data_IF_511481677813
#
_entry.id   IF_511481677813
#
_cell.length_a   1.000
_cell.length_b   1.000
_cell.length_c   1.000
_cell.angle_alpha   90.00
_cell.angle_beta   90.00
_cell.angle_gamma   90.00
#
_symmetry.space_group_name_H-M   'P 1'
#
loop_
_entity.id
_entity.type
_entity.pdbx_description
1 polymer ?
#
# COMPACT_ATOMS: atom_id res chain seq x y z
N UNK A 1 -12.47 -60.31 -38.46
CA UNK A 1 -13.45 -59.68 -37.77
C UNK A 1 -12.67 -60.35 -36.25
N UNK A 2 -11.88 -59.07 -35.49
CA UNK A 2 -11.85 -59.25 -34.28
C UNK A 2 -12.94 -59.20 -33.74
N UNK A 3 -13.38 -60.16 -32.49
CA UNK A 3 -14.10 -60.21 -31.69
C UNK A 3 -13.91 -59.00 -30.66
N UNK A 4 -14.66 -58.12 -29.94
CA UNK A 4 -14.43 -57.38 -29.42
C UNK A 4 -14.51 -58.00 -27.94
N UNK A 5 -14.04 -57.70 -27.08
CA UNK A 5 -13.38 -57.94 -25.47
C UNK A 5 -13.19 -57.62 -24.72
N UNK A 6 -14.73 -56.88 -24.57
CA UNK A 6 -15.29 -55.97 -23.94
C UNK A 6 -14.87 -55.86 -22.40
N UNK A 7 -14.49 -56.89 -22.04
CA UNK A 7 -13.61 -56.87 -20.63
C UNK A 7 -12.09 -56.52 -20.48
N UNK A 8 -11.73 -56.66 -21.82
CA UNK A 8 -9.83 -55.87 -21.80
C UNK A 8 -10.24 -54.34 -21.71
N UNK A 9 -11.03 -54.12 -22.62
CA UNK A 9 -11.25 -52.59 -22.70
C UNK A 9 -11.60 -51.79 -21.16
N UNK A 10 -12.39 -52.69 -20.62
CA UNK A 10 -13.15 -52.08 -19.10
C UNK A 10 -11.92 -52.48 -18.47
N UNK A 11 -11.02 -53.26 -18.16
CA UNK A 11 -9.73 -53.60 -17.53
C UNK A 11 -9.20 -52.07 -17.92
N UNK A 12 -8.54 -52.21 -18.85
CA UNK A 12 -7.80 -51.04 -18.97
C UNK A 12 -8.34 -50.00 -18.93
N UNK A 13 -9.68 -49.33 -19.22
CA UNK A 13 -10.06 -48.10 -18.75
C UNK A 13 -10.42 -47.86 -17.10
N UNK A 14 -10.37 -48.65 -16.43
CA UNK A 14 -10.16 -48.86 -14.73
C UNK A 14 -8.71 -48.81 -14.74
N UNK A 15 -7.90 -49.38 -14.92
CA UNK A 15 -6.69 -49.17 -14.66
C UNK A 15 -5.88 -47.84 -14.80
N UNK A 16 -6.62 -46.71 -16.33
CA UNK A 16 -6.21 -45.61 -16.58
C UNK A 16 -6.55 -44.64 -15.51
N UNK A 17 -8.52 -44.75 -15.15
CA UNK A 17 -8.93 -44.24 -13.92
C UNK A 17 -8.21 -44.17 -13.01
N UNK A 18 -7.83 -45.21 -12.26
CA UNK A 18 -6.87 -45.97 -10.84
C UNK A 18 -5.64 -44.60 -10.76
N UNK A 19 -5.11 -44.95 -11.89
CA UNK A 19 -3.65 -44.49 -12.24
C UNK A 19 -3.74 -42.49 -11.85
N UNK A 20 -4.95 -42.39 -13.13
CA UNK A 20 -5.29 -41.16 -12.71
C UNK A 20 -5.44 -40.47 -11.58
N UNK A 21 -6.32 -41.40 -10.79
CA UNK A 21 -7.06 -41.02 -9.49
C UNK A 21 -5.66 -40.95 -8.73
N UNK A 22 -4.45 -41.60 -8.29
CA UNK A 22 -3.67 -42.16 -7.46
C UNK A 22 -2.73 -40.52 -7.71
N UNK A 23 -2.23 -40.53 -9.47
CA UNK A 23 -1.10 -39.36 -9.48
C UNK A 23 -2.23 -37.81 -9.04
N UNK A 24 -3.40 -37.99 -9.14
CA UNK A 24 -4.04 -36.68 -8.88
C UNK A 24 -3.82 -36.26 -7.61
N UNK A 25 -4.28 -37.44 -6.12
CA UNK A 25 -3.93 -37.51 -4.87
C UNK A 25 -2.60 -37.18 -4.56
N UNK A 26 -2.20 -37.71 -5.77
CA UNK A 26 -0.36 -37.43 -5.07
C UNK A 26 0.05 -35.70 -5.27
N UNK A 27 -0.48 -35.09 -6.30
CA UNK A 27 -0.26 -33.86 -6.59
C UNK A 27 -0.87 -32.61 -5.86
N UNK A 28 -2.14 -33.07 -5.63
CA UNK A 28 -3.42 -32.09 -4.24
C UNK A 28 -2.17 -32.35 -3.05
N UNK A 29 -2.13 -33.56 -2.79
CA UNK A 29 -1.21 -33.57 -1.04
C UNK A 29 0.09 -33.41 -1.31
N UNK A 30 0.44 -33.18 -2.43
CA UNK A 30 2.21 -32.51 -1.92
C UNK A 30 2.66 -31.16 -1.71
N UNK A 31 2.77 -31.02 -0.31
CA UNK A 31 2.95 -29.82 -0.02
C UNK A 31 3.89 -29.19 -0.76
N UNK A 32 3.31 -28.22 -1.93
CA UNK A 32 4.13 -27.37 -2.32
C UNK A 32 4.64 -25.88 -1.56
N UNK A 33 6.46 -26.23 -1.43
CA UNK A 33 6.69 -25.31 -0.57
C UNK A 33 5.94 -23.84 -1.17
N UNK A 34 5.35 -23.63 0.06
CA UNK A 34 4.83 -21.94 -0.14
C UNK A 34 6.39 -20.76 -0.20
N UNK A 35 6.09 -20.84 -1.02
CA UNK A 35 7.72 -19.70 -1.31
C UNK A 35 7.53 -18.71 -0.49
N UNK A 36 8.18 -18.69 0.91
CA UNK A 36 8.11 -17.53 1.65
C UNK A 36 8.59 -16.32 1.01
N UNK A 37 7.47 -15.65 0.63
CA UNK A 37 7.99 -14.34 0.55
C UNK A 37 8.74 -13.78 0.64
N UNK A 38 9.73 -13.31 0.41
CA UNK A 38 10.68 -12.43 0.49
C UNK A 38 10.30 -10.90 1.28
N UNK A 39 10.77 -10.52 2.78
CA UNK A 39 10.24 -9.67 3.36
C UNK A 39 10.49 -8.40 2.02
N UNK A 40 9.22 -7.24 1.86
CA UNK A 40 8.95 -6.61 1.00
C UNK A 40 9.37 -5.38 1.54
N UNK A 41 9.84 -5.10 2.99
CA UNK A 41 10.13 -3.45 3.19
C UNK A 41 11.35 -4.41 4.46
N UNK A 42 12.36 -3.20 4.76
CA UNK A 42 13.35 -3.18 5.75
C UNK A 42 13.30 -2.12 6.57
N UNK A 43 12.67 -2.76 7.91
CA UNK A 43 12.53 -1.82 9.19
C UNK A 43 13.42 -0.37 9.06
N UNK A 44 12.89 0.33 9.69
CA UNK A 44 13.73 1.64 10.09
C UNK A 44 13.67 2.06 11.13
N UNK A 45 14.28 2.00 12.41
CA UNK A 45 14.25 3.00 13.49
C UNK A 45 14.55 4.08 13.59
N UNK A 46 13.51 4.98 14.36
CA UNK A 46 14.13 6.36 14.30
C UNK A 46 13.55 6.49 15.39
N UNK A 47 15.01 7.15 16.53
CA UNK A 47 14.44 7.24 17.92
C UNK A 47 13.70 8.44 18.11
N UNK A 48 12.94 8.34 19.52
CA UNK A 48 13.23 10.02 20.39
C UNK A 48 14.10 10.90 19.67
N UNK A 49 13.67 12.21 18.97
CA UNK A 49 14.75 12.71 19.34
C UNK A 49 15.88 13.18 18.01
N UNK A 50 15.66 11.55 17.04
CA UNK A 50 16.30 11.97 15.60
C UNK A 50 15.08 12.75 14.68
N UNK A 51 16.26 13.28 13.69
CA UNK A 51 15.42 13.81 12.46
C UNK A 51 14.71 12.58 11.85
N UNK A 52 13.46 12.72 11.82
CA UNK A 52 12.61 12.27 10.68
C UNK A 52 12.53 12.67 9.35
N UNK A 53 13.30 12.15 8.26
CA UNK A 53 13.12 12.59 6.89
C UNK A 53 12.32 12.24 5.95
N UNK A 54 11.85 13.12 4.90
CA UNK A 54 10.83 12.74 4.19
C UNK A 54 10.78 10.80 3.32
N UNK A 55 12.03 11.30 3.19
CA UNK A 55 12.05 9.58 2.60
C UNK A 55 12.60 8.50 3.26
N UNK A 56 11.66 8.43 4.61
CA UNK A 56 10.71 7.72 5.50
C UNK A 56 9.50 7.62 5.40
N UNK A 57 9.23 8.11 4.90
CA UNK A 57 7.62 8.65 5.01
C UNK A 57 6.98 8.38 3.56
N UNK A 58 6.08 7.26 3.86
CA UNK A 58 5.13 7.13 2.47
C UNK A 58 3.80 7.66 2.75
N UNK A 59 3.48 8.19 1.44
CA UNK A 59 2.50 9.08 1.66
C UNK A 59 1.43 8.73 0.51
N UNK A 60 -0.06 8.33 0.77
CA UNK A 60 -1.15 7.60 -0.12
C UNK A 60 -2.36 9.55 -0.30
N UNK A 61 -2.18 9.36 -1.56
CA UNK A 61 -3.02 11.00 -2.35
C UNK A 61 -4.14 10.42 -2.67
N UNK A 62 -5.41 10.74 -1.94
CA UNK A 62 -6.70 10.45 -2.69
C UNK A 62 -7.32 11.74 -3.23
N UNK A 63 -8.04 11.89 -4.14
CA UNK A 63 -8.53 13.20 -4.64
C UNK A 63 -9.94 12.58 -4.40
N UNK A 64 -10.19 13.81 -3.71
CA UNK A 64 -11.51 13.89 -3.29
C UNK A 64 -12.39 15.42 -4.57
N UNK A 65 -11.12 16.23 -5.15
CA UNK A 65 -11.50 17.10 -5.61
C UNK A 65 -12.35 17.19 -7.24
N UNK A 66 -12.77 17.99 -7.78
CA UNK A 66 -13.05 17.65 -9.39
C UNK A 66 -12.06 17.98 -10.38
N UNK A 67 -10.99 17.81 -9.77
CA UNK A 67 -9.69 18.15 -10.77
C UNK A 67 -9.21 16.91 -11.13
N UNK A 68 -9.27 16.55 -12.71
CA UNK A 68 -8.61 15.00 -13.19
C UNK A 68 -6.95 14.98 -12.45
N UNK A 69 -6.21 14.23 -11.94
CA UNK A 69 -4.91 13.78 -11.75
C UNK A 69 -4.29 14.74 -10.73
N UNK A 70 -5.54 15.19 -10.09
CA UNK A 70 -4.75 16.15 -9.13
C UNK A 70 -3.59 15.57 -8.18
N UNK A 71 -4.50 14.54 -7.75
CA UNK A 71 -3.86 13.51 -7.26
C UNK A 71 -2.42 12.68 -7.24
N UNK A 72 -2.04 12.59 -8.46
CA UNK A 72 -0.96 12.19 -9.39
C UNK A 72 0.19 13.37 -9.34
N UNK A 73 -0.31 14.42 -9.88
CA UNK A 73 0.90 15.95 -9.38
C UNK A 73 1.01 15.92 -7.82
N UNK A 74 0.06 16.20 -7.39
CA UNK A 74 0.79 16.12 -5.63
C UNK A 74 1.64 15.46 -5.18
N UNK A 75 1.47 13.74 -5.35
CA UNK A 75 2.28 12.80 -5.53
C UNK A 75 3.65 13.46 -5.63
N UNK A 76 3.86 13.66 -7.26
CA UNK A 76 5.08 14.03 -8.33
C UNK A 76 5.62 14.56 -7.06
N UNK A 77 5.32 15.90 -6.63
CA UNK A 77 5.23 16.78 -5.68
C UNK A 77 6.07 16.40 -4.43
N UNK A 78 5.26 15.90 -4.00
CA UNK A 78 6.01 15.59 -2.74
C UNK A 78 6.89 14.11 -2.82
N UNK A 79 7.30 13.60 -4.06
CA UNK A 79 8.38 12.88 -4.42
C UNK A 79 9.78 13.70 -4.41
N UNK A 80 9.12 15.14 -5.03
CA UNK A 80 10.31 15.42 -5.41
C UNK A 80 11.12 16.22 -4.16
N UNK A 81 10.43 16.29 -2.80
CA UNK A 81 10.59 16.53 -1.69
C UNK A 81 11.29 15.64 -0.70
N UNK A 82 11.13 14.13 -1.61
CA UNK A 82 11.85 12.81 -0.69
C UNK A 82 10.98 11.95 -0.48
N UNK A 83 9.56 12.29 -0.13
CA UNK A 83 8.67 11.84 0.26
C UNK A 83 8.30 10.59 -0.70
N UNK A 84 8.04 9.10 0.28
CA UNK A 84 7.99 7.77 -0.86
C UNK A 84 6.42 8.06 -1.72
N UNK A 85 6.17 7.14 -2.69
CA UNK A 85 5.05 7.14 -3.47
C UNK A 85 4.40 5.80 -2.12
N UNK A 86 3.10 6.47 -2.11
CA UNK A 86 1.82 5.13 -1.70
C UNK A 86 0.33 5.00 -2.57
N UNK A 87 -0.22 4.86 -2.31
CA UNK A 87 -1.65 4.63 -2.93
C UNK A 87 -2.05 6.09 -3.69
N UNK A 88 -2.02 6.08 -5.34
CA UNK A 88 -2.61 7.13 -5.54
C UNK A 88 -4.06 6.72 -6.18
N UNK A 89 -5.21 7.51 -6.11
CA UNK A 89 -6.66 7.06 -6.44
C UNK A 89 -7.52 8.43 -6.06
N UNK A 90 -9.08 8.33 -6.25
CA UNK A 90 -9.86 9.03 -6.02
C UNK A 90 -10.35 8.62 -4.50
N UNK A 91 -10.60 9.85 -3.93
CA UNK A 91 -10.86 9.73 -2.40
C UNK A 91 -12.58 8.81 -2.60
N UNK A 92 -13.08 7.72 -1.61
CA UNK A 92 -14.30 7.31 -1.41
C UNK A 92 -15.14 7.74 0.10
N UNK A 93 -14.30 8.16 0.62
CA UNK A 93 -14.24 8.62 2.40
C UNK A 93 -15.59 9.86 1.98
N UNK A 94 -16.51 9.33 2.64
CA UNK A 94 -17.65 10.59 2.99
C UNK A 94 -17.28 11.88 3.81
N UNK A 95 -16.14 12.01 4.28
CA UNK A 95 -15.46 12.94 4.59
C UNK A 95 -15.45 14.19 3.92
N UNK A 96 -16.14 15.97 4.39
CA UNK A 96 -15.77 17.06 3.79
C UNK A 96 -14.36 17.20 3.31
N UNK A 97 -13.63 17.95 2.47
CA UNK A 97 -12.36 18.36 2.19
C UNK A 97 -12.51 19.53 1.33
N UNK A 98 -12.33 20.51 2.31
CA UNK A 98 -12.66 21.83 1.53
C UNK A 98 -10.76 22.01 0.72
N UNK A 99 -10.16 21.47 1.87
CA UNK A 99 -8.82 21.99 1.00
C UNK A 99 -8.15 20.43 1.01
N UNK A 100 -7.70 20.22 2.46
CA UNK A 100 -6.75 18.88 2.14
C UNK A 100 -7.01 18.34 4.03
N UNK A 101 -7.24 17.24 3.87
CA UNK A 101 -7.73 16.63 5.14
C UNK A 101 -6.69 15.42 5.42
N UNK A 102 -6.23 14.81 6.21
CA UNK A 102 -5.62 13.82 6.76
C UNK A 102 -6.29 12.45 7.18
N UNK A 103 -6.04 11.31 6.96
CA UNK A 103 -6.75 10.53 7.74
C UNK A 103 -5.88 10.25 8.58
N UNK A 104 -6.18 10.02 9.74
CA UNK A 104 -5.39 9.39 11.10
C UNK A 104 -6.10 9.54 12.28
N UNK A 105 -5.86 8.83 13.10
CA UNK A 105 -6.22 8.09 14.38
C UNK A 105 -5.06 9.22 15.70
N UNK A 106 -3.80 9.53 15.40
CA UNK A 106 -3.06 10.51 15.73
C UNK A 106 -2.80 11.57 15.43
N UNK A 107 -2.98 12.98 15.32
CA UNK A 107 -2.40 13.68 15.05
C UNK A 107 -1.17 14.31 15.23
N UNK A 108 -0.57 13.68 16.19
CA UNK A 108 0.78 14.11 16.84
C UNK A 108 2.01 13.19 16.25
N UNK A 109 1.41 12.32 15.00
CA UNK A 109 2.42 11.30 14.95
C UNK A 109 3.45 12.45 14.25
N UNK A 110 4.93 12.28 14.24
CA UNK A 110 5.84 12.95 13.53
C UNK A 110 5.71 12.72 12.00
N UNK A 111 5.23 11.64 11.17
CA UNK A 111 4.95 11.66 10.09
C UNK A 111 4.15 12.22 9.46
N UNK A 112 2.92 12.40 10.12
CA UNK A 112 1.43 12.82 10.20
C UNK A 112 1.50 14.55 9.89
N UNK A 113 2.24 15.28 11.02
CA UNK A 113 2.65 16.39 11.18
C UNK A 113 3.84 17.34 10.09
N UNK A 114 4.81 15.90 9.56
CA UNK A 114 5.62 16.48 8.95
C UNK A 114 5.25 16.49 7.11
N UNK A 115 4.21 15.28 7.16
CA UNK A 115 3.07 16.10 5.93
C UNK A 115 1.94 16.83 5.89
N UNK A 116 1.78 17.37 7.45
CA UNK A 116 1.11 17.85 7.01
C UNK A 116 1.25 19.29 6.68
N UNK A 117 2.67 20.26 7.42
CA UNK A 117 3.33 20.97 7.00
C UNK A 117 3.46 21.02 5.22
N UNK A 118 3.65 19.88 5.01
CA UNK A 118 3.92 20.04 3.04
C UNK A 118 2.74 20.73 2.32
N UNK A 119 1.81 21.03 2.86
CA UNK A 119 0.30 21.81 2.19
C UNK A 119 0.09 23.38 2.83
N UNK A 120 -0.33 24.10 2.16
CA UNK A 120 -0.75 25.57 2.15
C UNK A 120 -2.15 25.96 2.30
N UNK A 121 -2.09 26.57 3.69
CA UNK A 121 -3.42 26.59 4.17
C UNK A 121 -3.85 25.80 5.53
N UNK A 122 -5.31 25.58 5.96
CA UNK A 122 -5.45 24.79 6.76
C UNK A 122 -5.43 23.64 6.58
N UNK A 123 -5.53 22.42 7.30
CA UNK A 123 -5.11 20.98 7.36
C UNK A 123 -5.92 20.45 8.38
N UNK A 124 -6.94 19.97 7.51
CA UNK A 124 -7.92 19.24 8.65
C UNK A 124 -7.72 17.66 8.70
N UNK A 125 -7.83 17.08 9.95
CA UNK A 125 -7.68 15.56 10.61
C UNK A 125 -9.27 15.05 10.44
N UNK A 126 -9.17 13.83 9.99
CA UNK A 126 -10.22 13.29 10.04
C UNK A 126 -10.06 11.88 10.73
N UNK A 127 -10.89 10.94 11.57
CA UNK A 127 -10.74 9.60 11.71
C UNK A 127 -10.81 8.88 10.20
N UNK A 128 -10.11 7.81 10.23
CA UNK A 128 -10.46 7.13 8.90
C UNK A 128 -11.68 6.09 8.83
N UNK A 129 -12.81 7.06 8.09
CA UNK A 129 -13.84 5.95 7.33
C UNK A 129 -13.86 4.87 6.36
N UNK A 130 -12.60 5.07 6.10
CA UNK A 130 -12.03 3.99 4.37
C UNK A 130 -10.54 2.80 5.36
N UNK A 131 -10.74 2.06 4.25
CA UNK A 131 -9.35 1.29 4.71
C UNK A 131 -8.37 2.64 4.18
N UNK A 132 -7.48 2.63 5.23
CA UNK A 132 -5.79 3.25 5.46
C UNK A 132 -5.31 2.49 4.90
N UNK A 133 -4.06 1.91 3.60
CA UNK A 133 -2.80 1.61 3.39
C UNK A 133 -1.71 2.18 4.60
N UNK A 134 -0.67 1.61 4.61
CA UNK A 134 0.38 1.77 5.05
C UNK A 134 0.85 3.44 4.85
N UNK A 135 1.26 3.60 5.41
CA UNK A 135 2.06 5.47 5.68
C UNK A 135 0.47 6.18 6.04
N UNK A 136 0.94 7.64 5.49
CA UNK A 136 0.21 8.54 5.92
C UNK A 136 -0.94 9.37 4.69
N UNK A 137 -2.47 8.77 4.74
CA UNK A 137 -3.34 9.23 4.07
C UNK A 137 -3.83 10.58 3.68
N UNK A 138 -3.51 11.17 2.63
CA UNK A 138 -4.20 12.47 2.57
C UNK A 138 -5.15 12.56 1.40
N UNK A 139 -5.97 13.34 2.03
CA UNK A 139 -7.12 13.48 1.05
C UNK A 139 -7.34 15.02 0.50
N UNK A 140 -7.49 15.27 -1.02
CA UNK A 140 -7.26 16.47 -1.62
C UNK A 140 -8.26 17.04 -2.00
N UNK A 141 -9.27 17.80 -1.65
CA UNK A 141 -10.32 18.73 -1.79
C UNK A 141 -10.13 19.96 -2.82
N UNK A 142 -10.71 20.71 -3.46
CA UNK A 142 -10.95 21.52 -4.54
C UNK A 142 -10.31 22.60 -4.18
N UNK A 143 -10.08 23.28 -2.98
CA UNK A 143 -9.09 24.42 -2.16
C UNK A 143 -7.85 24.24 -2.33
N UNK A 144 -7.58 22.81 -2.95
CA UNK A 144 -5.81 22.35 -2.64
C UNK A 144 -5.82 23.97 -4.14
N UNK A 145 -4.16 24.22 -3.28
CA UNK A 145 -3.42 25.55 -4.13
C UNK A 145 -2.56 24.54 -4.68
N UNK A 146 -1.38 24.34 -3.50
CA UNK A 146 0.22 24.09 -3.75
C UNK A 146 0.60 23.53 -2.51
N UNK A 147 1.67 22.77 -2.51
CA UNK A 147 2.77 22.29 -1.45
C UNK A 147 3.67 23.98 -1.26
N UNK A 148 3.15 23.63 0.35
CA UNK A 148 4.29 24.78 0.70
C UNK A 148 5.95 25.35 0.46
N UNK A 149 6.15 26.04 -0.47
CA UNK A 149 7.43 26.00 -0.54
C UNK A 149 8.51 26.25 0.69
N UNK A 150 8.06 26.52 1.87
CA UNK A 150 9.01 27.10 2.91
C UNK A 150 8.93 25.76 4.07
N UNK A 151 8.20 24.25 3.62
CA UNK A 151 7.60 23.87 4.43
C UNK A 151 9.07 22.94 4.66
N UNK A 152 9.40 22.35 5.77
CA UNK A 152 10.95 21.94 6.06
C UNK A 152 10.61 20.71 5.80
N UNK A 153 12.02 20.27 5.69
CA UNK A 153 12.81 18.69 4.72
C UNK A 153 13.30 17.90 5.82
N UNK A 154 12.46 18.12 7.20
CA UNK A 154 12.82 17.11 8.60
C UNK A 154 12.33 17.12 9.78
N UNK A 155 11.73 16.91 10.47
CA UNK A 155 10.92 17.06 12.05
C UNK A 155 11.77 16.05 13.22
N UNK A 156 11.68 16.91 14.09
CA UNK A 156 12.21 15.74 15.31
C UNK A 156 11.29 15.21 15.90
N UNK A 157 11.76 13.68 16.04
CA UNK A 157 11.04 12.50 16.61
C UNK A 157 10.53 13.00 17.70
N UNK A 158 9.14 12.87 17.87
CA UNK A 158 8.53 12.90 19.06
C UNK A 158 8.77 11.87 19.99
N UNK A 159 8.91 10.64 19.38
CA UNK A 159 8.85 9.41 19.93
C UNK A 159 9.81 8.18 18.91
N UNK A 160 10.03 7.29 19.46
CA UNK A 160 10.24 6.31 18.75
C UNK A 160 9.96 5.39 17.80
N UNK A 161 9.89 5.28 16.26
CA UNK A 161 9.21 4.91 15.54
C UNK A 161 9.82 3.68 14.81
N UNK A 162 9.09 2.35 14.49
CA UNK A 162 9.50 1.65 13.28
C UNK A 162 8.55 1.84 12.04
N UNK A 163 9.56 1.89 11.09
CA UNK A 163 9.44 2.45 9.74
C UNK A 163 9.84 1.71 8.80
N UNK A 164 8.01 0.52 8.13
CA UNK A 164 8.88 -0.67 6.96
C UNK A 164 8.89 0.79 5.50
N UNK A 165 10.54 0.45 5.33
CA UNK A 165 10.72 1.11 4.12
C UNK A 165 10.83 -0.05 2.79
N UNK A 166 10.29 -0.18 1.81
CA UNK A 166 10.39 -0.44 0.26
C UNK A 166 12.26 -0.80 0.38
N UNK A 167 11.94 -2.47 -0.14
CA UNK A 167 13.71 -2.67 -0.70
C UNK A 167 13.63 -2.80 -1.84
N UNK A 168 14.14 -1.69 -2.85
CA UNK A 168 14.40 -1.53 -3.92
C UNK A 168 15.82 -2.22 -3.97
N UNK A 169 15.72 -3.50 -5.17
CA UNK A 169 16.55 -4.02 -5.72
C UNK A 169 16.86 -3.38 -7.00
N UNK A 170 18.47 -2.80 -7.25
CA UNK A 170 18.71 -1.86 -7.80
C UNK A 170 19.34 -2.91 -9.32
#
# INVERSE_FOLDING_TARGET
MTRPHPYLTLLAAVLVMGAGVLLGVRMLTSAGEAQVAAPTCTDRAVATGEPLTPNLVQVNVLNASGREGQANRVTINLQRRGFLEGAIANSTSAVEVPNVTILTSDPEDPRVQLVAQQFVGEIAYAEPDIPVEDGVTVIIGDGYQDLNPEAPTEIVSTRDLAICVPIIDL
#
